data_IF_868230356473
#
_entry.id   IF_868230356473
#
_cell.length_a   1.000
_cell.length_b   1.000
_cell.length_c   1.000
_cell.angle_alpha   90.00
_cell.angle_beta   90.00
_cell.angle_gamma   90.00
#
_symmetry.space_group_name_H-M   'P 1'
#
loop_
_entity.id
_entity.type
_entity.pdbx_description
1 polymer ?
#
# COMPACT_ATOMS: atom_id res chain seq x y z
N UNK A 1 3.71 -21.32 3.50
CA UNK A 1 3.68 -19.68 3.78
C UNK A 1 4.94 -18.95 3.78
N UNK A 2 5.84 -19.75 4.87
CA UNK A 2 7.38 -18.98 4.90
C UNK A 2 8.21 -19.57 4.56
N UNK A 3 8.47 -20.55 3.26
CA UNK A 3 8.91 -20.47 2.26
C UNK A 3 8.78 -20.06 1.25
N UNK A 4 7.13 -19.09 0.68
CA UNK A 4 7.20 -18.54 -0.04
C UNK A 4 7.98 -16.85 0.27
N UNK A 5 7.50 -16.80 1.49
CA UNK A 5 8.70 -16.00 1.76
C UNK A 5 9.72 -15.61 2.02
N UNK A 6 10.13 -16.18 2.30
CA UNK A 6 12.01 -16.81 2.26
C UNK A 6 12.84 -16.58 1.06
N UNK A 7 11.92 -17.31 -0.22
CA UNK A 7 12.05 -17.34 -1.37
C UNK A 7 11.99 -15.83 -1.95
N UNK A 8 11.49 -15.09 -1.57
CA UNK A 8 10.91 -13.56 -2.05
C UNK A 8 12.20 -13.06 -2.12
N UNK A 9 12.49 -12.97 0.05
CA UNK A 9 13.72 -12.71 0.34
C UNK A 9 14.97 -12.99 -0.53
N UNK A 10 15.11 -13.79 -0.78
CA UNK A 10 16.47 -14.61 -1.22
C UNK A 10 16.30 -14.19 -2.51
N UNK A 11 15.48 -13.82 -3.32
CA UNK A 11 15.39 -13.22 -4.65
C UNK A 11 15.78 -11.45 -4.74
N UNK A 12 15.20 -11.07 -3.92
CA UNK A 12 15.74 -9.65 -3.61
C UNK A 12 17.20 -9.56 -3.34
N UNK A 13 17.23 -10.28 -2.54
CA UNK A 13 18.85 -10.22 -2.17
C UNK A 13 19.96 -10.91 -3.18
N UNK A 14 19.15 -11.90 -4.03
CA UNK A 14 20.14 -12.21 -4.44
C UNK A 14 20.38 -11.05 -6.75
N UNK A 15 20.18 -9.82 -5.62
CA UNK A 15 20.37 -8.96 -7.10
C UNK A 15 19.12 -8.52 -7.42
N UNK A 16 17.91 -8.89 -7.59
CA UNK A 16 16.41 -8.47 -7.68
C UNK A 16 16.59 -6.68 -6.88
N UNK A 17 16.85 -6.61 -5.98
CA UNK A 17 16.93 -5.42 -4.86
C UNK A 17 17.79 -4.53 -5.85
N UNK A 18 18.67 -4.84 -6.53
CA UNK A 18 19.13 -3.57 -7.52
C UNK A 18 18.42 -2.89 -8.56
N UNK A 19 18.02 -3.79 -9.32
CA UNK A 19 16.81 -3.33 -10.45
C UNK A 19 15.51 -2.36 -9.69
N UNK A 20 15.06 -3.08 -8.28
CA UNK A 20 14.09 -2.22 -7.28
C UNK A 20 14.82 -0.77 -7.40
N UNK A 21 15.72 -0.78 -7.07
CA UNK A 21 16.16 0.77 -6.61
C UNK A 21 15.83 1.76 -7.94
N UNK A 22 16.05 0.96 -9.29
CA UNK A 22 15.97 1.80 -10.32
C UNK A 22 14.72 2.44 -10.78
N UNK A 23 13.01 1.81 -9.89
CA UNK A 23 11.97 2.20 -10.26
C UNK A 23 11.38 2.81 -9.44
N UNK A 24 10.24 3.50 -9.46
CA UNK A 24 9.60 4.18 -8.84
C UNK A 24 8.68 3.53 -7.98
N UNK A 25 8.24 4.18 -6.92
CA UNK A 25 7.91 3.10 -5.54
C UNK A 25 6.33 2.54 -5.80
N UNK A 26 5.47 3.25 -6.74
CA UNK A 26 4.54 2.32 -7.53
C UNK A 26 4.68 0.78 -8.23
N UNK A 27 5.94 1.10 -8.68
CA UNK A 27 6.72 0.19 -10.07
C UNK A 27 7.60 -1.05 -8.68
N UNK A 28 7.96 -0.86 -7.96
CA UNK A 28 8.54 -1.49 -6.63
C UNK A 28 7.50 -2.26 -6.13
N UNK A 29 6.48 -1.45 -5.44
CA UNK A 29 5.48 -2.44 -4.79
C UNK A 29 5.24 -3.47 -5.76
N UNK A 30 4.31 -2.84 -7.06
CA UNK A 30 3.64 -3.73 -7.50
C UNK A 30 4.71 -5.17 -8.44
N UNK A 31 5.46 -4.94 -8.64
CA UNK A 31 6.81 -6.43 -8.65
C UNK A 31 7.33 -6.81 -7.96
N UNK A 32 7.25 -6.31 -6.12
CA UNK A 32 7.54 -7.22 -5.59
C UNK A 32 6.03 -7.74 -5.27
N UNK A 33 4.69 -7.43 -5.03
CA UNK A 33 3.58 -8.01 -5.01
C UNK A 33 3.26 -9.29 -6.20
N UNK A 34 3.46 -8.90 -7.61
CA UNK A 34 3.86 -9.73 -8.46
C UNK A 34 4.69 -11.13 -8.42
N UNK A 35 5.72 -10.37 -7.58
CA UNK A 35 6.90 -11.91 -7.63
C UNK A 35 6.29 -12.95 -6.98
N UNK A 36 5.45 -12.33 -5.29
CA UNK A 36 4.87 -13.01 -4.81
C UNK A 36 3.73 -14.10 -4.87
N UNK A 37 3.04 -13.49 -5.88
CA UNK A 37 1.79 -14.03 -6.64
C UNK A 37 2.43 -14.83 -7.65
N UNK A 38 3.30 -14.34 -8.17
CA UNK A 38 3.71 -15.72 -9.13
C UNK A 38 4.04 -16.93 -8.64
N UNK A 39 4.48 -16.77 -7.67
CA UNK A 39 5.07 -18.18 -6.44
C UNK A 39 4.03 -19.08 -6.32
N UNK A 40 2.35 -18.26 -6.68
CA UNK A 40 1.17 -19.53 -6.10
C UNK A 40 0.50 -19.39 -7.39
N UNK A 41 1.43 -19.34 -8.88
CA UNK A 41 0.32 -19.68 -9.72
C UNK A 41 0.38 -21.32 -10.22
N UNK A 42 1.91 -21.79 -9.57
CA UNK A 42 1.99 -23.22 -10.05
C UNK A 42 1.10 -24.66 -9.32
N UNK A 43 0.46 -23.27 -8.15
CA UNK A 43 -0.93 -23.94 -6.97
C UNK A 43 -2.14 -23.35 -7.52
N UNK A 44 -2.30 -22.75 -8.37
CA UNK A 44 -3.79 -21.81 -8.57
C UNK A 44 -4.60 -22.31 -8.38
N UNK A 45 -4.84 -23.90 -9.03
CA UNK A 45 -5.88 -24.71 -9.19
C UNK A 45 -6.51 -25.33 -7.70
N UNK A 46 -5.97 -25.02 -6.92
CA UNK A 46 -5.62 -26.06 -5.41
C UNK A 46 -5.33 -24.85 -4.18
N UNK A 47 -5.40 -23.44 -4.85
CA UNK A 47 -5.26 -21.99 -4.20
C UNK A 47 -6.59 -21.78 -3.48
N UNK A 48 -7.72 -21.79 -4.36
CA UNK A 48 -8.77 -21.63 -3.25
C UNK A 48 -9.25 -22.57 -1.85
N UNK A 49 -8.75 -23.86 -2.29
CA UNK A 49 -9.23 -24.04 -0.73
C UNK A 49 -8.26 -23.87 0.18
N UNK A 50 -6.64 -23.79 -0.50
CA UNK A 50 -5.83 -23.11 0.83
C UNK A 50 -5.72 -21.87 1.17
N UNK A 51 -7.21 -20.97 0.57
CA UNK A 51 -7.29 -20.05 0.86
C UNK A 51 -8.61 -20.34 2.13
N UNK A 52 -9.47 -21.21 1.68
CA UNK A 52 -10.51 -21.11 2.53
C UNK A 52 -9.76 -22.02 3.60
N UNK A 53 -8.73 -22.75 3.94
CA UNK A 53 -8.29 -23.43 5.00
C UNK A 53 -7.13 -22.15 5.85
N UNK A 54 -7.11 -21.10 5.46
CA UNK A 54 -6.32 -20.43 6.24
C UNK A 54 -7.59 -19.38 6.88
N UNK A 55 -8.37 -19.61 6.19
CA UNK A 55 -9.48 -18.80 6.56
C UNK A 55 -10.28 -19.21 7.75
N UNK A 56 -10.18 -20.41 8.01
CA UNK A 56 -10.75 -21.40 9.35
C UNK A 56 -10.36 -20.41 10.52
N UNK A 57 -11.16 -20.38 11.76
CA UNK A 57 -10.97 -20.07 13.14
C UNK A 57 -9.45 -20.42 13.88
N UNK A 58 -9.11 -21.52 13.58
CA UNK A 58 -7.76 -22.62 13.64
C UNK A 58 -6.73 -21.47 12.80
N UNK A 59 -7.15 -21.25 11.94
CA UNK A 59 -5.92 -21.09 11.40
C UNK A 59 -5.45 -19.46 10.86
N UNK A 60 -6.16 -18.48 10.66
CA UNK A 60 -7.28 -17.39 10.91
C UNK A 60 -6.06 -16.33 11.54
N UNK A 61 -5.77 -16.70 12.44
CA UNK A 61 -4.74 -15.70 13.66
C UNK A 61 -2.95 -15.94 12.55
N UNK A 62 -3.13 -16.64 12.90
CA UNK A 62 -1.76 -17.55 11.82
C UNK A 62 -1.30 -16.51 10.56
N UNK A 63 -2.19 -16.93 9.70
CA UNK A 63 -2.39 -16.60 8.56
C UNK A 63 -2.60 -14.75 7.98
N UNK A 64 -3.31 -14.53 8.77
CA UNK A 64 -3.01 -13.19 9.45
C UNK A 64 -1.74 -12.46 9.87
N UNK A 65 -1.06 -12.80 10.70
CA UNK A 65 -0.19 -12.93 11.14
C UNK A 65 1.57 -12.95 10.12
N UNK A 66 1.46 -13.64 9.44
CA UNK A 66 2.18 -14.24 8.17
C UNK A 66 1.91 -13.51 6.85
N UNK A 67 0.73 -13.18 6.99
CA UNK A 67 0.26 -11.76 5.61
C UNK A 67 0.26 -10.38 6.27
N UNK A 68 0.68 -10.18 7.62
CA UNK A 68 0.88 -9.26 8.43
C UNK A 68 2.92 -9.01 8.26
N UNK A 69 3.60 -10.27 8.68
CA UNK A 69 5.00 -10.32 7.97
C UNK A 69 5.57 -9.77 6.20
N UNK A 70 4.47 -10.45 5.65
CA UNK A 70 4.68 -10.36 4.49
C UNK A 70 4.54 -8.90 3.82
N UNK A 71 3.84 -8.29 4.35
CA UNK A 71 2.90 -6.68 4.08
C UNK A 71 4.59 -5.72 4.29
N UNK A 72 5.14 -6.40 5.24
CA UNK A 72 6.29 -5.60 6.03
C UNK A 72 7.67 -5.91 5.74
N UNK A 73 7.96 -6.92 4.80
CA UNK A 73 8.61 -6.97 4.06
C UNK A 73 8.86 -6.55 2.87
N UNK A 74 7.43 -6.16 2.30
CA UNK A 74 7.39 -5.82 0.92
C UNK A 74 7.24 -4.33 0.78
N UNK A 75 7.35 -4.06 2.03
CA UNK A 75 7.72 -2.65 2.28
C UNK A 75 9.42 -1.78 2.36
N UNK A 76 9.23 -2.86 3.67
CA UNK A 76 10.98 -3.03 3.77
C UNK A 76 11.90 -2.91 2.48
N UNK A 77 11.64 -3.56 1.38
CA UNK A 77 12.17 -3.91 0.44
C UNK A 77 12.10 -3.37 -0.55
N UNK A 78 10.85 -2.36 -0.73
CA UNK A 78 10.60 -1.18 -1.49
C UNK A 78 11.13 0.04 -1.16
N UNK A 79 11.79 0.35 -0.21
CA UNK A 79 13.02 1.33 0.58
C UNK A 79 11.97 2.58 0.68
N UNK A 80 10.99 2.31 1.01
CA UNK A 80 10.10 3.46 2.08
C UNK A 80 10.50 3.67 3.03
N UNK A 81 11.31 4.86 3.10
CA UNK A 81 12.18 5.34 3.84
C UNK A 81 11.21 6.93 3.97
N UNK A 82 10.29 6.90 5.05
CA UNK A 82 10.09 7.94 5.98
C UNK A 82 8.92 8.78 5.35
N UNK A 83 7.70 7.99 4.61
CA UNK A 83 6.05 8.63 4.93
C UNK A 83 5.73 9.22 6.23
N UNK A 84 4.97 10.50 6.04
CA UNK A 84 4.48 11.15 7.31
C UNK A 84 3.25 9.88 7.91
N UNK A 85 2.52 9.20 6.89
CA UNK A 85 1.54 8.32 7.10
C UNK A 85 1.55 7.22 7.75
N UNK A 86 1.04 7.03 8.81
CA UNK A 86 1.03 5.88 10.12
C UNK A 86 1.30 4.34 9.04
N UNK A 87 1.89 4.10 9.91
CA UNK A 87 2.52 2.53 9.86
C UNK A 87 1.69 1.25 9.28
N UNK A 88 0.48 1.51 10.25
CA UNK A 88 -0.68 0.71 10.09
C UNK A 88 -1.49 1.29 8.87
N UNK A 89 -1.64 1.87 8.47
CA UNK A 89 -2.53 2.40 7.28
C UNK A 89 -1.91 1.79 5.87
N UNK A 90 -0.39 2.03 5.92
CA UNK A 90 0.05 1.48 4.64
C UNK A 90 0.24 -0.17 5.16
N UNK A 91 0.15 -0.66 5.71
CA UNK A 91 0.20 -1.95 6.08
C UNK A 91 -1.42 -2.43 5.75
N UNK A 92 -2.71 -1.86 6.46
CA UNK A 92 -3.52 -2.24 6.12
C UNK A 92 -4.22 -2.45 4.24
N UNK A 93 -3.51 -1.05 4.00
CA UNK A 93 -4.19 -0.76 2.08
C UNK A 93 -2.96 -2.38 1.74
N UNK A 94 -1.68 -1.92 1.45
CA UNK A 94 -1.02 -3.06 1.03
C UNK A 94 -1.38 -4.18 1.45
N UNK A 95 -1.65 -4.62 2.51
CA UNK A 95 -2.28 -6.44 2.68
C UNK A 95 -4.10 -6.44 1.91
N UNK A 96 -4.54 -5.44 1.99
CA UNK A 96 -5.90 -5.36 1.33
C UNK A 96 -6.07 -5.78 -0.49
N UNK A 97 -4.58 -4.75 -1.27
CA UNK A 97 -3.97 -5.08 -1.81
C UNK A 97 -3.55 -6.29 -2.17
N UNK A 98 -3.36 -7.19 -1.96
CA UNK A 98 -2.45 -7.97 -1.88
C UNK A 98 -3.30 -9.37 -1.64
N UNK A 99 -4.30 -9.10 -0.86
CA UNK A 99 -5.39 -10.40 -0.68
C UNK A 99 -6.45 -9.83 -1.49
N UNK A 100 -6.61 -9.02 -2.00
CA UNK A 100 -7.99 -8.93 -3.31
C UNK A 100 -7.17 -9.12 -4.28
N UNK A 101 -5.99 -8.84 -4.68
CA UNK A 101 -5.22 -9.47 -5.93
C UNK A 101 -5.58 -11.04 -5.92
N UNK A 102 -5.35 -11.63 -4.67
CA UNK A 102 -4.88 -12.70 -4.68
C UNK A 102 -6.18 -13.59 -5.30
N UNK A 103 -6.91 -12.94 -4.57
CA UNK A 103 -8.20 -13.32 -5.00
C UNK A 103 -9.11 -13.14 -6.39
N UNK A 104 -8.95 -11.84 -7.48
CA UNK A 104 -8.91 -11.69 -8.35
C UNK A 104 -8.33 -12.87 -8.98
N UNK A 105 -6.62 -13.03 -8.63
CA UNK A 105 -5.82 -14.26 -9.51
C UNK A 105 -6.70 -15.65 -10.01
N UNK A 106 -7.29 -15.53 -8.56
CA UNK A 106 -8.39 -16.91 -9.07
C UNK A 106 -9.14 -16.98 -9.89
N UNK A 107 -9.43 -16.20 -10.79
CA UNK A 107 -10.71 -15.95 -11.50
C UNK A 107 -10.35 -15.76 -12.92
N UNK A 108 -8.57 -15.03 -13.02
CA UNK A 108 -7.99 -14.87 -14.12
C UNK A 108 -8.04 -15.83 -15.07
N UNK A 109 -8.02 -15.63 -16.52
CA UNK A 109 -7.86 -16.65 -17.56
C UNK A 109 -7.58 -15.79 -18.60
N UNK A 110 -6.54 -15.17 -18.23
CA UNK A 110 -6.20 -14.01 -19.34
C UNK A 110 -4.79 -14.72 -19.30
N UNK A 111 -3.63 -15.03 -20.63
CA UNK A 111 -2.37 -15.65 -20.45
C UNK A 111 -1.63 -14.99 -19.33
N UNK A 112 -0.75 -15.66 -18.96
CA UNK A 112 -0.13 -15.49 -17.90
C UNK A 112 -0.13 -14.32 -17.00
N UNK A 113 -1.63 -14.28 -16.34
CA UNK A 113 -2.38 -13.54 -15.64
C UNK A 113 -2.53 -11.70 -15.70
N UNK A 114 -2.25 -11.82 -16.68
CA UNK A 114 -1.96 -10.19 -17.16
C UNK A 114 -2.91 -9.18 -16.62
N UNK A 115 -4.13 -9.39 -16.52
CA UNK A 115 -5.33 -9.21 -16.22
C UNK A 115 -5.21 -8.67 -14.33
N UNK A 116 -4.79 -10.04 -13.70
CA UNK A 116 -4.38 -9.69 -12.35
C UNK A 116 -2.97 -8.53 -12.34
N UNK A 117 -2.07 -8.73 -13.13
CA UNK A 117 -0.67 -7.54 -13.37
C UNK A 117 -1.20 -6.15 -13.20
N UNK A 118 -2.24 -6.16 -14.18
CA UNK A 118 -3.18 -5.05 -14.42
C UNK A 118 -3.91 -4.07 -13.74
N UNK A 119 -4.29 -5.17 -12.77
CA UNK A 119 -4.97 -4.98 -11.18
C UNK A 119 -4.68 -4.78 -10.72
N UNK A 120 -3.12 -5.67 -10.05
CA UNK A 120 -1.99 -4.93 -9.24
C UNK A 120 -1.66 -3.54 -9.23
N UNK A 121 -1.25 -2.96 -10.41
CA UNK A 121 -0.55 -1.52 -10.19
C UNK A 121 -1.84 -0.70 -10.61
N UNK A 122 -2.68 -0.96 -10.84
CA UNK A 122 -3.92 0.17 -10.56
C UNK A 122 -4.31 0.13 -9.41
N UNK A 123 -4.33 -0.39 -8.28
CA UNK A 123 -4.85 -0.76 -6.99
C UNK A 123 -3.35 -0.38 -6.63
N UNK A 124 -1.79 -0.18 -7.10
CA UNK A 124 -1.21 0.47 -6.04
C UNK A 124 -1.25 1.69 -6.12
N UNK A 125 -1.29 2.05 -7.40
CA UNK A 125 -1.52 3.82 -7.87
C UNK A 125 -2.10 4.33 -7.16
N UNK A 126 -3.71 3.56 -7.00
CA UNK A 126 -4.45 3.96 -6.78
C UNK A 126 -4.21 4.76 -4.82
N UNK A 127 -3.56 4.00 -4.46
CA UNK A 127 -3.17 4.16 -3.01
C UNK A 127 -2.78 4.82 -3.07
N UNK A 128 -1.16 5.05 -3.88
CA UNK A 128 -0.13 6.05 -3.73
C UNK A 128 -0.90 7.22 -3.93
N UNK A 129 -1.49 7.55 -4.67
CA UNK A 129 -2.17 8.94 -5.49
C UNK A 129 -3.28 9.61 -4.51
N UNK A 130 -3.87 8.51 -3.66
CA UNK A 130 -4.70 8.96 -2.68
C UNK A 130 -4.27 9.31 -1.33
N UNK A 131 -2.32 8.74 -0.79
CA UNK A 131 -1.84 9.10 -0.01
C UNK A 131 -1.41 10.19 0.11
N UNK A 132 -1.16 10.65 -1.46
CA UNK A 132 -0.46 12.39 -1.88
C UNK A 132 -1.56 13.39 -1.47
N UNK A 133 -2.98 12.82 -2.07
CA UNK A 133 -4.19 13.80 -1.63
C UNK A 133 -4.23 13.92 -0.47
N UNK A 134 -4.58 13.26 0.46
CA UNK A 134 -4.40 13.40 1.77
C UNK A 134 -3.77 14.15 2.57
N UNK A 135 -2.17 14.17 2.20
CA UNK A 135 -0.78 14.90 2.94
C UNK A 135 -1.35 16.12 2.20
N UNK A 136 -1.38 16.31 1.04
CA UNK A 136 -1.88 17.92 0.69
C UNK A 136 -3.01 18.33 0.94
N UNK A 137 -4.10 18.02 1.39
CA UNK A 137 -4.89 18.54 2.05
C UNK A 137 -4.79 18.22 3.35
N UNK A 138 -3.85 17.67 4.29
CA UNK A 138 -3.35 18.15 5.52
C UNK A 138 -2.77 19.15 5.42
N UNK A 139 -1.48 19.47 4.71
CA UNK A 139 -0.74 20.55 4.54
C UNK A 139 -1.84 22.10 4.00
N UNK A 140 -2.65 21.95 3.38
CA UNK A 140 -3.14 23.06 3.08
C UNK A 140 -4.19 23.90 4.47
N UNK A 141 -5.08 22.80 5.02
CA UNK A 141 -5.44 22.81 6.59
C UNK A 141 -4.65 23.13 7.22
N UNK A 142 -2.97 22.87 7.64
CA UNK A 142 -1.99 23.39 8.73
C UNK A 142 -1.79 25.03 8.06
N UNK A 143 -1.58 25.03 6.35
CA UNK A 143 -1.08 26.26 6.32
C UNK A 143 -2.05 27.27 6.49
N UNK A 144 -3.63 27.26 6.13
CA UNK A 144 -4.54 27.82 6.44
C UNK A 144 -4.69 28.29 8.12
N UNK A 145 -4.57 27.14 9.07
CA UNK A 145 -4.68 27.03 10.25
C UNK A 145 -3.56 28.17 10.91
N UNK A 146 -2.28 28.12 10.47
CA UNK A 146 -1.19 28.67 10.81
C UNK A 146 -1.41 30.57 10.32
N UNK A 147 -2.28 30.76 9.05
CA UNK A 147 -1.98 31.81 8.48
C UNK A 147 -3.48 32.32 9.22
N UNK A 148 -4.11 31.89 9.83
CA UNK A 148 -5.92 32.47 10.28
C UNK A 148 -5.18 32.94 11.78
N UNK A 149 -4.51 32.78 12.31
CA UNK A 149 -3.82 33.98 13.77
C UNK A 149 -4.02 35.04 13.43
N UNK A 150 -3.61 35.84 12.48
CA UNK A 150 -3.89 36.98 12.05
C UNK A 150 -5.46 37.89 11.42
N UNK A 151 -5.53 37.07 10.46
CA UNK A 151 -6.37 37.60 9.29
C UNK A 151 -7.86 38.22 10.09
N UNK A 152 -8.59 37.07 10.88
CA UNK A 152 -9.91 37.61 11.24
C UNK A 152 -9.58 38.70 12.90
N UNK A 153 -8.17 38.64 13.21
CA UNK A 153 -8.24 40.01 14.32
C UNK A 153 -8.01 40.86 13.01
N UNK A 154 -7.41 41.10 12.43
CA UNK A 154 -7.20 42.02 11.38
C UNK A 154 -8.82 42.87 10.25
N UNK A 155 -9.38 42.18 10.63
CA UNK A 155 -10.87 42.23 10.09
C UNK A 155 -11.60 42.67 10.74
N UNK A 156 -11.46 42.29 11.81
CA UNK A 156 -12.22 42.82 13.61
C UNK A 156 -11.54 44.21 13.80
N UNK A 157 -10.51 44.19 13.92
CA UNK A 157 -10.07 45.69 13.77
C UNK A 157 -10.47 47.33 13.37
N UNK A 158 -10.18 46.56 11.80
CA UNK A 158 -10.78 46.83 10.71
C UNK A 158 -12.41 47.85 10.80
N UNK A 159 -12.95 47.27 11.43
CA UNK A 159 -14.73 47.05 11.04
C UNK A 159 -14.97 47.93 12.79
N UNK A 160 -14.06 47.90 13.99
CA UNK A 160 -14.45 48.31 15.09
C UNK A 160 -14.03 50.10 14.98
N UNK A 161 -12.81 50.45 14.03
CA UNK A 161 -12.12 51.71 13.71
C UNK A 161 -12.99 52.66 12.57
N UNK A 162 -13.87 52.18 12.21
CA UNK A 162 -14.40 53.11 10.75
C UNK A 162 -16.10 53.18 11.50
N UNK A 163 -16.42 53.33 13.16
CA UNK A 163 -17.81 53.65 13.59
C UNK A 163 -17.75 54.86 14.65
N UNK A 164 -16.27 55.41 14.79
CA UNK A 164 -15.84 56.46 15.38
C UNK A 164 -15.77 57.58 14.70
N UNK A 165 -16.94 57.97 13.62
CA UNK A 165 -16.68 59.22 13.22
C UNK A 165 -17.77 60.26 12.87
#
# INVERSE_FOLDING_TARGET
MDDCLQQLMDRIDAGEGEQLKNLILSERLSKLVRMRLEMQAPYISKWPQALSIQSQPANVSTSLKQRAVLVDEIWHAAGDVGSDIDWYVKRTVLGGIYSTSEVYMLTDNSPEFRDTWTFVNRRIKDALDLQKTFQEAAYLAEAIGAGMGGTVQGVLNRVFQNRGS
#
